data_IF_043126940660
#
_entry.id   IF_043126940660
#
_cell.length_a   1.000
_cell.length_b   1.000
_cell.length_c   1.000
_cell.angle_alpha   90.00
_cell.angle_beta   90.00
_cell.angle_gamma   90.00
#
_symmetry.space_group_name_H-M   'P 1'
#
loop_
_entity.id
_entity.type
_entity.pdbx_description
1 polymer ?
#
# COMPACT_ATOMS: atom_id res chain seq x y z
N UNK A 1 -10.29 -25.96 -44.63
CA UNK A 1 -9.03 -27.15 -43.65
C UNK A 1 -8.08 -26.28 -42.77
N UNK A 2 -8.56 -26.61 -41.47
CA UNK A 2 -7.93 -25.76 -40.44
C UNK A 2 -8.62 -24.81 -39.32
N UNK A 3 -9.33 -25.56 -39.04
CA UNK A 3 -9.45 -25.94 -37.60
C UNK A 3 -9.11 -25.20 -36.15
N UNK A 4 -11.09 -24.42 -35.67
CA UNK A 4 -10.65 -23.43 -34.52
C UNK A 4 -10.49 -24.05 -33.69
N UNK A 5 -9.51 -23.82 -32.50
CA UNK A 5 -9.50 -23.78 -31.61
C UNK A 5 -10.21 -22.87 -30.15
N UNK A 6 -11.53 -24.23 -29.55
CA UNK A 6 -11.46 -23.65 -28.39
C UNK A 6 -10.93 -23.95 -27.17
N UNK A 7 -11.06 -22.94 -26.76
CA UNK A 7 -10.09 -23.34 -25.22
C UNK A 7 -10.75 -23.91 -24.31
N UNK A 8 -10.81 -24.94 -24.05
CA UNK A 8 -11.39 -25.39 -22.76
C UNK A 8 -11.21 -24.65 -21.31
N UNK A 9 -11.66 -23.74 -20.93
CA UNK A 9 -11.12 -23.47 -19.48
C UNK A 9 -11.91 -24.77 -18.68
N UNK A 10 -10.89 -25.35 -17.99
CA UNK A 10 -11.29 -26.45 -16.76
C UNK A 10 -11.69 -25.45 -15.71
N UNK A 11 -13.17 -25.47 -15.06
CA UNK A 11 -13.53 -25.03 -14.04
C UNK A 11 -12.87 -25.98 -12.90
N UNK A 12 -12.31 -24.96 -12.20
CA UNK A 12 -12.11 -26.27 -10.98
C UNK A 12 -13.38 -25.47 -9.60
N UNK A 13 -14.35 -26.62 -9.79
CA UNK A 13 -15.15 -26.38 -8.68
C UNK A 13 -14.88 -26.80 -7.35
N UNK A 14 -14.34 -25.81 -6.73
CA UNK A 14 -13.92 -25.92 -5.18
C UNK A 14 -15.40 -25.48 -4.39
N UNK A 15 -16.13 -26.46 -4.16
CA UNK A 15 -17.58 -26.22 -3.64
C UNK A 15 -17.28 -26.24 -2.03
N UNK A 16 -17.14 -24.74 -1.61
CA UNK A 16 -17.41 -24.60 -0.42
C UNK A 16 -17.65 -23.04 -0.18
N UNK A 17 -18.92 -22.86 0.73
CA UNK A 17 -19.06 -21.65 1.29
C UNK A 17 -19.49 -20.39 0.05
N UNK A 18 -21.13 -19.81 0.36
CA UNK A 18 -21.01 -18.52 -0.79
C UNK A 18 -20.00 -17.50 0.05
N UNK A 19 -18.73 -17.26 0.37
CA UNK A 19 -17.77 -16.06 0.49
C UNK A 19 -18.08 -14.84 -0.48
N UNK A 20 -18.61 -14.05 0.01
CA UNK A 20 -18.91 -12.38 -0.55
C UNK A 20 -17.39 -12.44 -1.13
N UNK A 21 -17.89 -11.99 -2.29
CA UNK A 21 -16.52 -11.72 -3.58
C UNK A 21 -17.10 -9.64 -3.42
N UNK A 22 -15.79 -8.86 -2.63
CA UNK A 22 -16.55 -7.68 -2.79
C UNK A 22 -15.23 -7.35 -3.51
N UNK A 23 -16.03 -6.02 -4.61
CA UNK A 23 -15.37 -4.86 -5.59
C UNK A 23 -15.29 -3.66 -4.61
N UNK A 24 -13.98 -2.74 -4.34
CA UNK A 24 -13.93 -1.76 -3.90
C UNK A 24 -13.38 -0.82 -4.64
N UNK A 25 -13.93 0.23 -4.40
CA UNK A 25 -13.41 2.02 -5.56
C UNK A 25 -13.16 3.03 -4.43
N UNK A 26 -11.94 3.57 -4.81
CA UNK A 26 -11.65 4.57 -4.09
C UNK A 26 -10.84 6.04 -4.44
N UNK A 27 -10.74 7.08 -3.94
CA UNK A 27 -9.70 7.78 -3.78
C UNK A 27 -9.42 8.51 -2.65
N UNK A 28 -7.14 8.63 -2.56
CA UNK A 28 -6.93 9.18 -1.74
C UNK A 28 -7.27 10.67 -2.05
N UNK A 29 -7.07 12.22 -1.31
CA UNK A 29 -5.92 13.56 -1.42
C UNK A 29 -5.44 13.20 -0.09
N UNK A 30 -4.32 13.74 -0.94
CA UNK A 30 -2.91 13.64 0.38
C UNK A 30 -2.29 15.09 -0.19
N UNK A 31 -2.13 15.61 1.05
CA UNK A 31 -1.22 16.76 1.07
C UNK A 31 0.39 16.68 0.55
N UNK A 32 0.93 15.80 0.53
CA UNK A 32 1.55 15.19 -0.02
C UNK A 32 2.28 13.32 -0.10
N UNK A 33 2.51 13.18 -1.09
CA UNK A 33 2.71 11.60 -1.14
C UNK A 33 3.98 11.36 -0.25
N UNK A 34 4.07 10.83 0.22
CA UNK A 34 5.47 10.34 1.69
C UNK A 34 5.29 8.49 1.60
N UNK A 35 6.28 8.21 1.00
CA UNK A 35 6.17 6.53 1.08
C UNK A 35 7.32 6.35 1.69
N UNK A 36 7.04 4.90 2.89
CA UNK A 36 8.27 4.74 3.67
C UNK A 36 9.08 5.48 4.24
N UNK A 37 8.80 6.77 4.37
CA UNK A 37 9.56 8.28 4.81
C UNK A 37 10.29 8.98 3.89
N UNK A 38 9.98 8.31 2.42
CA UNK A 38 10.68 8.99 1.44
C UNK A 38 9.64 10.24 1.04
N UNK A 39 10.03 11.58 0.22
CA UNK A 39 8.58 12.27 -0.11
C UNK A 39 8.81 11.94 -2.15
N UNK A 40 8.03 11.77 -2.78
CA UNK A 40 7.47 11.45 -4.05
C UNK A 40 6.65 12.59 -4.28
N UNK A 41 7.43 13.43 -5.61
CA UNK A 41 6.71 14.38 -5.77
C UNK A 41 6.68 15.94 -5.34
N UNK A 42 7.26 16.05 -4.15
CA UNK A 42 7.10 16.96 -3.51
C UNK A 42 5.57 17.76 -3.50
N UNK A 43 4.45 17.31 -4.00
CA UNK A 43 3.00 18.00 -3.78
C UNK A 43 2.29 17.59 -3.59
N UNK A 44 1.07 17.77 -3.34
CA UNK A 44 -0.04 17.46 -3.10
C UNK A 44 -0.55 16.05 -4.27
N UNK A 45 -1.33 15.08 -3.84
CA UNK A 45 -1.45 13.82 -4.54
C UNK A 45 -2.96 13.44 -4.81
N UNK A 46 -3.34 12.82 -6.06
CA UNK A 46 -4.67 12.65 -5.78
C UNK A 46 -4.22 10.91 -6.14
N UNK A 47 -4.69 10.31 -5.18
CA UNK A 47 -4.07 8.62 -4.99
C UNK A 47 -5.69 7.30 -5.57
N UNK A 48 -6.13 7.23 -6.50
CA UNK A 48 -6.85 6.18 -7.01
C UNK A 48 -6.86 5.07 -6.68
N UNK A 49 -8.11 3.87 -5.82
CA UNK A 49 -7.62 2.86 -6.19
C UNK A 49 -8.91 1.69 -6.67
N UNK A 50 -8.32 0.31 -6.84
CA UNK A 50 -9.89 -0.63 -7.30
C UNK A 50 -9.35 -1.52 -6.74
N UNK A 51 -10.09 -2.43 -5.86
CA UNK A 51 -9.58 -3.81 -5.26
C UNK A 51 -10.85 -5.19 -5.56
N UNK A 52 -10.60 -6.28 -5.86
CA UNK A 52 -10.97 -6.91 -5.96
C UNK A 52 -10.76 -8.37 -5.10
N UNK A 53 -11.49 -8.71 -3.86
CA UNK A 53 -11.54 -9.57 -2.89
C UNK A 53 -12.66 -10.81 -2.93
N UNK A 54 -11.63 -12.25 -2.72
CA UNK A 54 -12.35 -13.41 -2.71
C UNK A 54 -12.11 -14.18 -1.47
N UNK A 55 -12.47 -14.98 -0.79
CA UNK A 55 -11.99 -15.84 0.12
C UNK A 55 -10.49 -15.39 0.77
N UNK A 56 -10.12 -14.26 0.68
CA UNK A 56 -8.78 -14.33 1.26
C UNK A 56 -7.45 -13.72 0.06
N UNK A 57 -8.07 -13.98 -1.39
CA UNK A 57 -7.46 -13.83 -2.00
C UNK A 57 -7.75 -12.42 -2.38
N UNK A 58 -6.87 -11.22 -2.41
CA UNK A 58 -7.15 -10.44 -2.94
C UNK A 58 -6.34 -9.83 -4.41
N UNK A 59 -6.71 -8.60 -5.44
CA UNK A 59 -6.38 -7.74 -6.61
C UNK A 59 -6.27 -6.87 -6.16
N UNK A 60 -5.51 -6.21 -6.76
CA UNK A 60 -5.43 -4.43 -6.76
C UNK A 60 -4.72 -3.66 -7.57
N UNK A 61 -5.51 -2.53 -7.94
CA UNK A 61 -4.41 -1.77 -8.82
C UNK A 61 -4.65 -0.09 -7.35
N UNK A 62 -3.74 0.23 -7.48
CA UNK A 62 -3.60 2.14 -6.76
C UNK A 62 -2.62 2.35 -7.66
N UNK A 63 -2.86 4.01 -7.32
CA UNK A 63 -2.08 5.16 -8.41
C UNK A 63 -1.75 6.29 -7.65
N UNK A 64 -0.84 6.54 -7.64
CA UNK A 64 -0.48 8.24 -7.15
C UNK A 64 -0.17 9.11 -8.23
N UNK A 65 -0.82 10.48 -8.51
CA UNK A 65 -0.61 11.02 -9.49
C UNK A 65 -0.77 12.58 -8.67
N UNK A 66 0.75 13.11 -8.45
CA UNK A 66 0.80 14.62 -8.36
C UNK A 66 0.16 15.56 -9.31
N UNK A 67 -0.21 16.84 -8.40
CA UNK A 67 -1.18 17.92 -8.92
C UNK A 67 -0.66 18.88 -9.82
N UNK A 68 0.68 18.58 -9.14
CA UNK A 68 2.12 19.87 -9.92
C UNK A 68 2.39 19.23 -11.10
N UNK A 69 2.73 19.07 -11.92
CA UNK A 69 3.52 19.05 -13.25
C UNK A 69 4.69 18.70 -13.38
N UNK A 70 5.44 19.61 -12.24
CA UNK A 70 6.98 19.42 -11.47
C UNK A 70 6.92 17.74 -10.58
N UNK A 71 6.04 17.30 -10.32
CA UNK A 71 5.87 16.09 -9.36
C UNK A 71 5.18 14.89 -10.34
N UNK A 72 5.30 15.09 -11.68
CA UNK A 72 4.74 14.14 -12.51
C UNK A 72 6.05 12.58 -12.45
N UNK A 73 7.34 13.22 -12.35
CA UNK A 73 8.21 12.42 -12.06
C UNK A 73 8.55 11.09 -11.26
N UNK A 74 7.27 11.41 -10.19
CA UNK A 74 6.99 10.48 -9.38
C UNK A 74 5.21 9.73 -9.06
N UNK A 75 4.75 10.28 -10.57
CA UNK A 75 3.82 9.47 -10.74
C UNK A 75 3.76 7.64 -10.97
N UNK A 76 2.73 7.07 -10.00
CA UNK A 76 3.04 5.67 -9.54
C UNK A 76 1.39 5.02 -10.11
N UNK A 77 1.59 3.73 -10.93
CA UNK A 77 0.46 2.82 -10.39
C UNK A 77 1.70 1.33 -9.97
N UNK A 78 0.58 0.69 -8.98
CA UNK A 78 0.97 -0.13 -8.32
C UNK A 78 -0.17 -1.04 -8.68
N UNK A 79 0.64 -2.56 -8.92
CA UNK A 79 -0.22 -3.80 -9.19
C UNK A 79 -0.47 -4.36 -8.33
N UNK A 80 -0.91 -5.35 -7.20
CA UNK A 80 -0.73 -6.43 -6.62
C UNK A 80 -1.17 -7.40 -6.25
N UNK A 81 -1.50 -8.16 -6.03
CA UNK A 81 -1.70 -9.66 -5.56
C UNK A 81 -1.62 -10.26 -4.16
N UNK A 82 -2.42 -10.55 -3.70
CA UNK A 82 -2.17 -11.25 -2.43
C UNK A 82 -3.00 -11.91 -1.70
N UNK A 83 -2.30 -12.62 -0.97
CA UNK A 83 -3.70 -13.72 -0.29
C UNK A 83 -2.81 -13.60 1.38
N UNK A 84 -4.35 -13.28 2.63
CA UNK A 84 -4.07 -13.27 3.70
C UNK A 84 -5.13 -14.52 4.36
N UNK A 85 -4.38 -15.58 5.00
CA UNK A 85 -5.10 -16.51 6.02
C UNK A 85 -4.92 -15.46 7.40
N UNK A 86 -6.67 -15.56 7.77
CA UNK A 86 -7.19 -15.45 9.22
C UNK A 86 -7.49 -15.75 10.04
N UNK A 87 -7.20 -16.57 11.23
CA UNK A 87 -7.96 -17.07 12.51
C UNK A 87 -9.15 -16.13 12.80
N UNK A 88 -10.03 -17.03 13.43
CA UNK A 88 -10.93 -16.84 14.54
C UNK A 88 -11.01 -15.25 15.27
N UNK A 89 -9.77 -15.55 15.66
CA UNK A 89 -9.48 -14.45 17.31
C UNK A 89 -8.45 -13.19 16.16
N UNK A 90 -8.95 -12.97 15.09
CA UNK A 90 -7.88 -11.98 14.17
C UNK A 90 -6.32 -11.93 13.96
N UNK A 91 -5.83 -12.88 14.05
CA UNK A 91 -4.34 -12.94 13.86
C UNK A 91 -4.43 -13.60 12.59
N UNK A 92 -3.57 -13.14 11.78
CA UNK A 92 -2.93 -13.66 10.37
C UNK A 92 -1.86 -13.63 9.85
N UNK A 93 -2.16 -14.38 8.19
CA UNK A 93 -0.28 -14.46 7.38
C UNK A 93 -1.20 -13.46 6.38
N UNK A 94 -0.40 -12.45 5.55
CA UNK A 94 -0.50 -12.24 4.37
C UNK A 94 1.00 -12.59 3.60
N UNK A 95 0.54 -12.66 2.49
CA UNK A 95 1.92 -12.90 1.44
C UNK A 95 1.47 -12.14 0.06
N UNK A 96 2.30 -11.42 -0.05
CA UNK A 96 1.65 -11.12 -2.29
C UNK A 96 2.99 -10.86 -2.81
N UNK A 97 2.42 -10.18 -3.93
CA UNK A 97 3.45 -9.25 -4.56
C UNK A 97 2.95 -7.99 -5.16
N UNK A 98 3.43 -7.43 -5.56
CA UNK A 98 3.40 -5.77 -6.17
C UNK A 98 4.27 -5.44 -7.28
N UNK A 99 3.65 -5.05 -8.28
CA UNK A 99 4.51 -4.83 -10.01
C UNK A 99 4.37 -3.52 -9.60
N UNK A 100 5.48 -2.17 -9.20
CA UNK A 100 5.70 -0.86 -9.08
C UNK A 100 6.19 -0.21 -10.71
N UNK A 101 4.92 0.31 -11.17
CA UNK A 101 5.48 1.04 -12.63
C UNK A 101 5.47 2.21 -12.54
N UNK A 102 6.30 3.16 -12.79
CA UNK A 102 6.40 4.73 -12.71
C UNK A 102 6.00 5.34 -14.44
N UNK A 103 5.06 6.10 -14.75
CA UNK A 103 4.27 6.63 -15.98
C UNK A 103 5.07 7.86 -15.87
N UNK A 104 6.46 8.04 -15.76
CA UNK A 104 6.91 9.50 -15.89
C UNK A 104 7.27 9.65 -17.18
N UNK A 105 6.86 10.90 -17.96
CA UNK A 105 7.27 12.04 -18.47
C UNK A 105 8.15 10.99 -19.28
N UNK A 106 8.41 10.92 -20.32
CA UNK A 106 9.56 10.13 -20.92
C UNK A 106 10.50 8.80 -20.49
N UNK A 107 9.73 8.25 -19.40
CA UNK A 107 10.03 6.97 -19.05
C UNK A 107 9.51 5.94 -19.85
N UNK A 108 9.59 4.23 -19.43
CA UNK A 108 9.60 3.58 -20.26
C UNK A 108 7.67 3.23 -20.11
N UNK A 109 7.32 2.66 -20.97
CA UNK A 109 6.43 1.92 -21.00
C UNK A 109 5.84 0.95 -20.81
N UNK A 110 4.67 0.96 -20.38
CA UNK A 110 4.29 -0.18 -19.28
C UNK A 110 4.40 -1.80 -20.13
N UNK A 111 4.67 -1.69 -21.03
CA UNK A 111 4.96 -3.33 -21.70
C UNK A 111 6.60 -3.78 -21.81
N UNK A 112 7.02 -2.84 -21.40
CA UNK A 112 8.57 -2.98 -21.53
C UNK A 112 9.18 -3.21 -19.83
N UNK A 113 9.82 -4.67 -20.22
CA UNK A 113 9.93 -5.27 -18.62
C UNK A 113 10.91 -4.69 -17.66
N UNK A 114 11.82 -3.76 -17.86
CA UNK A 114 12.46 -2.79 -17.45
C UNK A 114 11.80 -1.37 -16.81
N UNK A 115 10.61 -1.78 -17.07
CA UNK A 115 10.05 -0.16 -17.01
C UNK A 115 9.10 -1.27 -14.83
N UNK A 116 9.26 -1.63 -14.75
CA UNK A 116 8.81 -2.67 -13.51
C UNK A 116 9.22 -2.82 -12.27
N UNK A 117 9.46 -2.50 -11.41
CA UNK A 117 10.69 -3.34 -10.13
C UNK A 117 8.64 -4.10 -9.37
N UNK A 118 9.28 -5.43 -9.54
CA UNK A 118 8.37 -6.02 -8.27
C UNK A 118 8.79 -6.02 -7.04
N UNK A 119 8.29 -6.86 -6.13
CA UNK A 119 8.47 -6.50 -4.32
C UNK A 119 7.62 -7.48 -4.18
N UNK A 120 8.06 -8.47 -3.47
CA UNK A 120 7.63 -9.45 -2.96
C UNK A 120 7.81 -9.28 -1.10
N UNK A 121 5.94 -9.60 -0.74
CA UNK A 121 6.29 -9.22 0.78
C UNK A 121 5.59 -10.73 1.23
N UNK A 122 5.77 -10.09 2.64
CA UNK A 122 4.79 -10.81 4.00
C UNK A 122 4.60 -9.91 4.75
N UNK A 123 3.20 -10.28 5.52
CA UNK A 123 2.83 -9.14 6.72
C UNK A 123 2.39 -10.67 8.00
N UNK A 124 2.76 -10.35 9.08
CA UNK A 124 1.98 -11.09 10.55
C UNK A 124 1.23 -9.78 10.66
N UNK A 125 -0.19 -10.49 10.92
CA UNK A 125 -1.32 -9.61 11.63
C UNK A 125 -1.63 -10.26 12.79
N UNK A 126 -1.29 -9.25 14.22
CA UNK A 126 -1.57 -9.32 15.84
C UNK A 126 -3.45 -10.21 15.81
N UNK A 127 -3.43 -10.57 16.73
CA UNK A 127 -4.88 -10.96 17.36
C UNK A 127 -5.46 -9.75 17.59
N UNK A 128 -6.95 -9.99 17.83
CA UNK A 128 -7.39 -8.46 18.50
C UNK A 128 -7.53 -7.96 20.16
N UNK A 129 -7.25 -9.37 20.64
CA UNK A 129 -6.56 -8.93 22.16
C UNK A 129 -4.70 -8.48 22.21
N UNK A 130 -4.25 -8.05 20.55
CA UNK A 130 -3.00 -7.41 21.26
C UNK A 130 -2.47 -7.45 19.18
N UNK A 131 -3.73 -6.01 18.88
CA UNK A 131 -3.27 -5.02 17.43
C UNK A 131 -1.96 -4.87 17.23
N UNK A 132 -1.34 -5.73 16.30
CA UNK A 132 -0.16 -5.08 15.78
C UNK A 132 0.12 -5.76 14.31
N UNK A 133 0.86 -5.12 13.28
CA UNK A 133 1.59 -5.70 11.94
C UNK A 133 3.15 -5.65 11.97
N UNK A 134 3.60 -6.52 11.28
CA UNK A 134 4.61 -6.91 10.74
C UNK A 134 5.16 -7.12 9.56
N UNK A 135 5.74 -6.52 8.91
CA UNK A 135 5.89 -5.77 7.23
C UNK A 135 7.57 -6.61 7.09
N UNK A 136 7.53 -7.27 5.74
CA UNK A 136 8.73 -7.58 5.44
C UNK A 136 8.99 -7.67 3.67
N UNK A 137 8.96 -6.73 3.24
CA UNK A 137 9.07 -6.83 1.34
C UNK A 137 10.82 -7.09 0.94
N UNK A 138 10.58 -8.00 0.04
CA UNK A 138 12.10 -7.74 -0.83
C UNK A 138 11.75 -7.34 -2.08
N UNK A 139 12.09 -6.16 -2.80
CA UNK A 139 12.16 -5.50 -3.94
C UNK A 139 13.29 -6.04 -4.87
N UNK A 140 12.92 -6.70 -5.90
CA UNK A 140 13.97 -7.02 -7.38
C UNK A 140 14.21 -6.19 -7.47
N UNK A 141 14.97 -5.01 -7.28
CA UNK A 141 15.85 -3.86 -7.47
C UNK A 141 17.52 -4.15 -7.45
N UNK A 142 18.34 -2.65 -8.11
CA UNK A 142 19.90 -3.35 -8.73
C UNK A 142 20.41 -3.97 -7.37
N UNK A 143 19.55 -4.05 -5.77
CA UNK A 143 20.47 -4.38 -4.31
C UNK A 143 19.31 -5.31 -3.93
N UNK A 144 18.63 -5.86 -4.44
CA UNK A 144 17.32 -6.49 -3.74
C UNK A 144 17.30 -6.31 -2.09
N UNK A 145 16.73 -5.05 -2.11
CA UNK A 145 16.38 -4.27 -1.27
C UNK A 145 15.33 -4.49 0.17
N UNK A 146 15.69 -5.21 1.16
CA UNK A 146 14.86 -5.77 2.14
C UNK A 146 14.32 -4.56 2.89
N UNK A 147 12.97 -4.49 2.74
CA UNK A 147 12.44 -3.17 3.52
C UNK A 147 11.46 -4.02 4.92
N UNK A 148 11.32 -3.74 6.12
CA UNK A 148 10.59 -4.22 7.44
C UNK A 148 10.18 -3.15 7.99
N UNK A 149 8.29 -3.53 8.29
CA UNK A 149 7.85 -2.19 9.05
C UNK A 149 7.21 -3.32 10.32
N UNK A 150 6.87 -1.93 11.61
CA UNK A 150 6.39 -2.63 12.48
C UNK A 150 5.66 -1.52 12.49
N UNK A 151 4.13 -1.63 12.90
CA UNK A 151 3.08 -1.29 12.73
C UNK A 151 2.32 -1.41 14.43
N UNK A 152 2.24 -0.62 15.14
CA UNK A 152 0.75 -0.48 16.25
C UNK A 152 0.02 0.12 16.81
N UNK A 153 -1.47 0.24 16.67
CA UNK A 153 -2.42 0.96 17.24
C UNK A 153 -2.63 1.10 18.68
N UNK A 154 -1.93 2.61 19.11
CA UNK A 154 -1.88 2.68 20.68
C UNK A 154 -3.42 3.33 21.38
N UNK A 155 -4.33 3.60 20.46
CA UNK A 155 -5.97 3.86 20.56
C UNK A 155 -6.86 3.75 19.72
N UNK A 156 -7.66 2.37 20.14
CA UNK A 156 -8.08 1.74 19.28
C UNK A 156 -9.62 1.94 19.79
N UNK A 157 -10.94 2.19 19.17
CA UNK A 157 -12.14 2.57 19.50
C UNK A 157 -12.67 3.59 20.04
N UNK A 158 -11.85 4.35 20.04
CA UNK A 158 -12.31 6.26 20.75
C UNK A 158 -12.40 6.88 18.83
N UNK A 159 -12.86 8.07 19.18
CA UNK A 159 -13.16 8.82 17.64
C UNK A 159 -12.03 9.22 17.01
N UNK A 160 -11.15 9.08 17.45
CA UNK A 160 -9.58 9.36 17.24
C UNK A 160 -8.83 8.01 17.33
N UNK A 161 -8.23 7.52 16.18
CA UNK A 161 -7.69 6.17 16.42
C UNK A 161 -5.99 7.14 16.61
N UNK A 162 -5.19 6.13 17.13
CA UNK A 162 -3.93 6.55 16.93
C UNK A 162 -3.17 5.45 16.05
N UNK A 163 -2.12 5.58 15.47
CA UNK A 163 -1.07 4.55 15.17
C UNK A 163 0.60 4.59 15.27
N UNK A 164 1.37 4.36 15.52
CA UNK A 164 2.80 4.25 15.68
C UNK A 164 3.26 3.55 14.73
N UNK A 165 4.15 3.58 13.20
CA UNK A 165 4.98 2.61 12.71
C UNK A 165 6.66 3.38 12.93
N UNK A 166 7.11 1.85 12.64
CA UNK A 166 8.53 1.74 12.36
C UNK A 166 9.36 0.97 10.98
N UNK A 167 9.71 1.73 10.02
CA UNK A 167 10.52 0.92 9.08
C UNK A 167 11.70 0.75 8.88
N UNK A 168 12.30 0.23 8.36
CA UNK A 168 13.80 -0.01 8.38
C UNK A 168 14.19 -0.76 7.15
N UNK A 169 15.54 -0.51 6.86
CA UNK A 169 15.66 -0.85 5.37
C UNK A 169 17.02 -2.25 5.96
N UNK A 170 17.37 -3.60 5.20
CA UNK A 170 17.90 -4.36 6.47
C UNK A 170 19.55 -4.57 6.01
N UNK A 171 19.74 -3.28 5.02
CA UNK A 171 21.51 -3.41 4.49
C UNK A 171 21.17 -2.29 2.90
N UNK A 172 22.58 -2.56 2.34
CA UNK A 172 22.75 -1.51 1.27
C UNK A 172 21.43 -1.15 0.17
N UNK A 173 21.25 -0.37 -0.29
CA UNK A 173 20.22 -0.36 -0.93
C UNK A 173 20.04 0.79 -2.07
N UNK A 174 20.30 1.18 -2.82
CA UNK A 174 20.89 2.13 -4.13
C UNK A 174 19.03 2.94 -3.89
N UNK A 175 17.96 2.37 -4.33
CA UNK A 175 16.18 2.77 -3.96
C UNK A 175 16.58 4.05 -2.55
N UNK A 176 16.71 3.27 -1.26
CA UNK A 176 16.74 3.90 -0.01
C UNK A 176 18.11 4.89 0.11
N UNK A 177 19.05 5.10 -0.80
CA UNK A 177 20.13 5.33 -0.22
C UNK A 177 20.73 5.31 1.35
N UNK A 178 20.76 3.76 1.27
CA UNK A 178 21.51 3.34 2.06
C UNK A 178 23.09 2.31 2.11
N UNK A 179 23.58 2.63 3.06
CA UNK A 179 24.81 1.89 2.40
C UNK A 179 24.64 0.59 3.62
N UNK A 180 24.39 0.67 4.77
CA UNK A 180 23.92 -0.59 5.77
C UNK A 180 22.61 -0.45 6.44
N UNK A 181 22.61 -1.20 6.99
CA UNK A 181 20.84 -1.54 7.88
C UNK A 181 20.66 -0.44 8.12
N UNK A 182 19.29 0.81 8.16
CA UNK A 182 18.82 1.87 8.41
C UNK A 182 17.45 2.23 8.63
N UNK A 183 16.60 2.93 9.89
CA UNK A 183 15.66 3.36 10.18
C UNK A 183 15.38 4.43 9.11
N UNK A 184 14.51 3.95 8.57
CA UNK A 184 13.88 5.17 7.33
C UNK A 184 12.42 5.39 7.23
N UNK A 185 11.88 5.33 8.49
CA UNK A 185 10.83 5.68 8.85
C UNK A 185 10.38 5.75 10.08
N UNK A 186 9.66 6.59 10.83
CA UNK A 186 8.75 6.86 11.99
C UNK A 186 8.11 7.39 12.02
N UNK A 187 6.62 6.96 12.18
CA UNK A 187 5.50 7.91 12.15
C UNK A 187 4.11 7.43 13.53
N UNK A 188 3.36 8.79 12.86
CA UNK A 188 2.48 9.16 14.73
C UNK A 188 1.29 8.98 13.51
N UNK A 189 0.03 8.66 13.25
CA UNK A 189 -0.46 8.73 12.66
C UNK A 189 -2.23 8.86 13.76
N UNK A 190 -2.83 9.96 13.20
CA UNK A 190 -4.50 9.96 13.81
C UNK A 190 -5.25 10.06 12.80
N UNK A 191 -6.53 9.06 13.06
CA UNK A 191 -7.11 8.63 12.30
C UNK A 191 -8.60 9.37 12.88
N UNK A 192 -9.73 9.23 12.47
CA UNK A 192 -10.92 9.78 12.52
C UNK A 192 -12.10 9.83 11.38
N UNK A 193 -13.38 9.42 11.27
CA UNK A 193 -14.10 9.49 10.19
C UNK A 193 -14.83 11.25 10.33
N UNK A 194 -14.64 12.00 9.02
CA UNK A 194 -15.51 13.55 9.51
C UNK A 194 -16.92 13.33 8.70
N UNK A 195 -17.78 13.48 9.61
CA UNK A 195 -18.86 13.45 9.19
C UNK A 195 -19.15 14.50 8.66
N UNK A 196 -19.64 14.40 7.64
CA UNK A 196 -20.46 15.47 6.66
C UNK A 196 -21.52 15.51 6.47
N UNK A 197 -22.29 14.60 6.60
CA UNK A 197 -24.13 14.60 6.28
C UNK A 197 -24.22 13.35 7.31
N UNK A 198 -25.47 13.01 7.51
CA UNK A 198 -25.78 11.86 8.02
C UNK A 198 -25.63 10.52 7.68
N UNK A 199 -25.17 10.00 6.25
CA UNK A 199 -25.09 9.35 5.30
C UNK A 199 -23.79 8.67 4.33
N UNK A 200 -22.73 10.39 5.22
CA UNK A 200 -21.79 10.11 4.50
C UNK A 200 -20.34 10.24 5.60
N UNK A 201 -19.51 9.94 5.70
CA UNK A 201 -18.49 10.28 6.90
C UNK A 201 -17.60 9.94 5.97
N UNK A 202 -16.38 10.61 5.61
CA UNK A 202 -14.93 10.13 4.88
C UNK A 202 -14.37 9.85 5.89
N UNK A 203 -13.26 8.62 5.78
CA UNK A 203 -11.31 8.53 6.37
C UNK A 203 -10.98 10.35 6.75
N UNK A 204 -9.99 10.35 7.45
CA UNK A 204 -9.46 11.78 7.21
C UNK A 204 -8.58 11.15 8.31
N UNK A 205 -6.83 11.49 8.19
CA UNK A 205 -5.77 11.35 9.09
C UNK A 205 -4.78 12.16 8.65
N UNK A 206 -3.93 12.67 9.60
CA UNK A 206 -2.78 13.51 10.10
C UNK A 206 -2.10 12.04 10.46
N UNK A 207 -0.89 12.41 9.71
CA UNK A 207 0.41 11.67 10.00
C UNK A 207 1.50 12.92 10.19
N UNK A 208 2.21 12.18 11.11
CA UNK A 208 3.55 13.25 11.57
C UNK A 208 4.85 11.77 11.49
N UNK A 209 5.23 12.00 10.06
CA UNK A 209 6.25 11.11 9.71
C UNK A 209 7.45 11.84 9.76
N UNK A 210 8.67 10.79 9.74
CA UNK A 210 10.28 11.06 10.03
C UNK A 210 10.80 10.49 9.62
N UNK A 211 12.19 10.60 8.46
CA UNK A 211 13.29 9.99 7.90
C UNK A 211 13.97 10.04 8.74
N UNK A 212 14.76 9.31 10.06
CA UNK A 212 16.34 9.36 10.73
C UNK A 212 17.09 9.33 9.63
N UNK A 213 17.42 8.44 8.50
CA UNK A 213 18.32 8.01 7.73
C UNK A 213 18.49 9.40 6.45
N UNK A 214 17.34 10.02 6.55
CA UNK A 214 17.97 11.27 5.07
C UNK A 214 17.79 12.71 6.61
N UNK A 215 19.05 12.62 7.08
CA UNK A 215 19.03 13.88 7.90
C UNK A 215 18.06 14.63 8.72
N UNK A 216 17.05 13.48 9.04
CA UNK A 216 16.42 13.97 10.05
C UNK A 216 14.84 14.54 9.50
N UNK A 217 14.68 14.65 7.98
CA UNK A 217 13.54 15.00 7.27
C UNK A 217 12.22 14.70 8.06
N UNK A 218 11.34 15.64 8.01
CA UNK A 218 9.63 15.40 8.67
C UNK A 218 8.91 15.78 7.76
N UNK A 219 7.76 15.27 7.91
CA UNK A 219 6.35 15.52 7.00
C UNK A 219 5.18 15.68 7.88
N UNK A 220 4.62 16.18 7.67
CA UNK A 220 2.83 17.02 8.29
C UNK A 220 2.38 16.49 7.25
N UNK A 221 1.36 15.56 7.17
CA UNK A 221 0.77 14.88 5.94
C UNK A 221 -0.74 14.63 6.55
N UNK A 222 -1.80 15.76 5.85
CA UNK A 222 -3.03 15.08 5.73
C UNK A 222 -3.51 14.52 5.05
N UNK A 223 -4.47 13.44 4.78
CA UNK A 223 -5.17 12.83 3.96
C UNK A 223 -6.74 12.47 4.11
N UNK A 224 -6.95 12.71 2.92
CA UNK A 224 -8.96 12.35 3.10
C UNK A 224 -9.27 11.43 1.97
N UNK A 225 -10.29 10.68 2.38
CA UNK A 225 -10.49 9.49 1.34
C UNK A 225 -11.46 9.58 0.94
N UNK A 226 -12.06 9.86 -0.15
CA UNK A 226 -12.94 9.49 -1.11
C UNK A 226 -13.29 8.12 -1.49
N UNK A 227 -14.50 7.50 -0.42
CA UNK A 227 -14.93 6.10 -0.58
C UNK A 227 -16.06 5.73 -0.29
N UNK A 228 -17.04 5.59 -2.15
CA UNK A 228 -17.69 5.71 -2.06
C UNK A 228 -19.44 5.16 -0.45
N UNK A 229 -20.15 5.51 -0.34
CA UNK A 229 -20.87 5.06 0.46
C UNK A 229 -21.85 4.15 -0.47
N UNK A 230 -22.03 2.73 0.04
CA UNK A 230 -23.33 1.84 -0.27
C UNK A 230 -24.53 2.68 0.19
#
# INVERSE_FOLDING_TARGET
MMRTARLVAAGMLVAGGLSAQTVSTGADIVSRYVWRGYDFGESMAVQPSVSFEAVGLEVAAWGSYSISASGAGANEIDLTASYTLRTDGGAGVSAGITDYYFPSPGGLGLREADAHNLELFAALLGPESLSFTLFGGLMFDLDNSVYVEAGVPILAGTEVELDVHAGAVAGKSAFYGTETGALVSVAVTARRFLRITDSYAPPASVSLIANPHQNGRAFLVFKLGLIPVR
#
